data_IF_927774338976
#
_entry.id   IF_927774338976
#
_cell.length_a   1.000
_cell.length_b   1.000
_cell.length_c   1.000
_cell.angle_alpha   90.00
_cell.angle_beta   90.00
_cell.angle_gamma   90.00
#
_symmetry.space_group_name_H-M   'P 1'
#
loop_
_entity.id
_entity.type
_entity.pdbx_description
1 polymer ?
#
# COMPACT_ATOMS: atom_id res chain seq x y z
N UNK A 1 6.41 -11.15 -3.56
CA UNK A 1 6.77 -10.28 -2.80
C UNK A 1 7.23 -9.26 -3.76
N UNK A 2 7.35 -8.55 -2.81
CA UNK A 2 7.85 -6.39 -3.32
C UNK A 2 8.91 -6.04 -2.70
N UNK A 3 9.84 -5.37 -3.38
CA UNK A 3 11.21 -4.66 -2.63
C UNK A 3 10.05 -3.58 -2.07
N UNK A 4 10.73 -2.95 -1.02
CA UNK A 4 10.25 -1.73 0.00
C UNK A 4 11.47 -0.45 0.86
N UNK A 5 11.56 0.42 0.12
CA UNK A 5 12.29 1.35 0.98
C UNK A 5 12.11 2.23 2.06
N UNK A 6 12.80 2.29 2.50
CA UNK A 6 12.18 3.28 4.15
C UNK A 6 13.23 4.36 3.90
N UNK A 7 13.11 5.46 4.51
CA UNK A 7 13.78 6.41 5.21
C UNK A 7 14.98 5.53 5.82
N UNK A 8 16.12 6.37 6.28
CA UNK A 8 16.99 5.89 7.59
C UNK A 8 16.39 6.37 9.15
N UNK A 9 15.55 7.27 8.92
CA UNK A 9 15.02 7.84 10.12
C UNK A 9 13.92 7.06 10.93
N UNK A 10 13.45 6.04 9.77
CA UNK A 10 12.34 4.90 10.50
C UNK A 10 13.17 3.48 10.91
N UNK A 11 14.59 3.76 11.25
CA UNK A 11 15.45 2.24 11.92
C UNK A 11 15.22 1.16 11.12
N UNK A 12 14.52 0.99 9.86
CA UNK A 12 14.59 -0.21 9.59
C UNK A 12 15.20 -0.63 8.26
N UNK A 13 15.63 -1.72 7.67
CA UNK A 13 16.46 -1.85 6.80
C UNK A 13 15.39 -1.57 5.70
N UNK A 14 15.99 -1.27 4.29
CA UNK A 14 15.69 -1.92 2.44
C UNK A 14 15.23 -3.26 2.65
N UNK A 15 14.20 -3.80 2.16
CA UNK A 15 14.23 -5.21 1.62
C UNK A 15 13.19 -5.97 0.97
N UNK A 16 13.09 -6.98 0.64
CA UNK A 16 11.74 -7.40 -0.20
C UNK A 16 11.04 -8.23 1.01
N UNK A 17 9.96 -8.41 0.68
CA UNK A 17 8.82 -8.91 1.51
C UNK A 17 7.49 -9.26 0.97
N UNK A 18 7.31 -10.32 1.73
CA UNK A 18 5.59 -10.20 1.38
C UNK A 18 4.44 -9.71 2.06
N UNK A 19 3.66 -9.21 1.04
CA UNK A 19 3.07 -7.98 0.79
C UNK A 19 1.15 -8.56 0.89
N UNK A 20 0.35 -7.84 1.74
CA UNK A 20 -1.16 -8.41 1.65
C UNK A 20 -1.49 -8.10 0.24
N UNK A 21 -2.68 -8.68 -0.28
CA UNK A 21 -3.49 -8.58 -1.42
C UNK A 21 -3.67 -7.30 -1.36
N UNK A 22 -3.82 -6.76 -2.13
CA UNK A 22 -4.38 -5.21 -2.69
C UNK A 22 -5.17 -4.58 -3.54
N UNK A 23 -5.76 -3.75 -3.17
CA UNK A 23 -6.64 -2.64 -3.88
C UNK A 23 -6.59 -1.71 -4.53
N UNK A 24 -6.26 -1.25 -5.91
CA UNK A 24 -5.77 0.21 -6.05
C UNK A 24 -6.79 0.84 -6.90
N UNK A 25 -7.12 2.27 -6.31
CA UNK A 25 -7.98 3.01 -6.97
C UNK A 25 -6.98 3.99 -7.93
N UNK A 26 -6.58 3.96 -9.06
CA UNK A 26 -6.19 5.20 -9.49
C UNK A 26 -6.63 5.65 -10.35
N UNK A 27 -5.71 6.83 -11.16
CA UNK A 27 -6.39 7.83 -11.71
C UNK A 27 -4.92 8.12 -12.61
N UNK A 28 -4.77 8.94 -13.76
CA UNK A 28 -3.38 9.43 -14.14
C UNK A 28 -2.70 10.16 -13.24
N UNK A 29 -2.96 10.84 -12.16
CA UNK A 29 -2.24 12.31 -11.35
C UNK A 29 -2.87 11.51 -9.70
N UNK A 30 -3.71 10.34 -9.38
CA UNK A 30 -3.40 9.89 -8.02
C UNK A 30 -3.74 8.77 -7.91
N UNK A 31 -3.32 7.81 -6.97
CA UNK A 31 -3.24 6.59 -6.11
C UNK A 31 -3.89 6.55 -4.66
N UNK A 32 -5.04 5.83 -4.66
CA UNK A 32 -5.72 5.55 -3.38
C UNK A 32 -5.15 3.94 -3.17
N UNK A 33 -5.06 3.32 -2.15
CA UNK A 33 -4.37 1.89 -1.96
C UNK A 33 -5.21 1.77 -0.83
N UNK A 34 -5.61 -0.08 -0.85
CA UNK A 34 -6.52 -0.98 0.04
C UNK A 34 -5.74 -2.21 0.42
N UNK A 35 -5.98 -2.77 1.60
CA UNK A 35 -5.43 -3.85 1.82
C UNK A 35 -6.70 -4.89 1.85
N UNK A 36 -6.53 -6.15 1.35
CA UNK A 36 -7.44 -7.31 1.00
C UNK A 36 -7.34 -8.09 1.85
N UNK A 37 -8.26 -9.22 2.76
CA UNK A 37 -7.93 -10.72 3.56
C UNK A 37 -7.80 -11.73 2.02
N UNK A 38 -8.09 -11.71 1.03
CA UNK A 38 -7.72 -12.61 0.06
C UNK A 38 -7.35 -11.94 -1.36
N UNK A 39 -6.79 -12.88 -2.17
CA UNK A 39 -6.36 -13.03 -3.35
C UNK A 39 -7.27 -13.45 -4.44
N UNK A 40 -8.54 -13.43 -3.70
CA UNK A 40 -10.24 -13.47 -4.81
C UNK A 40 -10.29 -12.59 -4.94
N UNK A 41 -10.91 -12.43 -6.31
CA UNK A 41 -11.42 -10.82 -7.47
C UNK A 41 -12.31 -10.31 -6.32
N UNK A 42 -12.23 -9.11 -5.94
CA UNK A 42 -13.99 -8.71 -4.59
C UNK A 42 -14.83 -7.94 -5.37
N UNK A 43 -16.23 -7.96 -4.90
CA UNK A 43 -17.21 -7.87 -5.28
C UNK A 43 -17.72 -6.43 -4.66
N UNK A 44 -18.37 -5.72 -4.90
CA UNK A 44 -19.04 -4.62 -4.29
C UNK A 44 -19.38 -4.29 -2.72
N UNK A 45 -19.58 -5.63 -1.93
CA UNK A 45 -19.77 -5.42 -0.74
C UNK A 45 -17.97 -5.76 0.14
N UNK A 46 -17.04 -6.42 -0.67
CA UNK A 46 -16.27 -6.76 -0.13
C UNK A 46 -15.50 -5.71 0.59
N UNK A 47 -15.53 -6.29 2.11
CA UNK A 47 -14.73 -4.99 2.57
C UNK A 47 -13.03 -4.48 2.68
N UNK A 48 -12.89 -3.40 3.05
CA UNK A 48 -11.13 -2.91 2.68
C UNK A 48 -10.87 -2.41 3.73
N UNK A 49 -9.65 -2.98 3.86
CA UNK A 49 -8.44 -2.59 4.97
C UNK A 49 -7.51 -1.36 5.00
N UNK A 50 -7.12 -0.80 5.96
CA UNK A 50 -5.89 -0.24 5.87
C UNK A 50 -4.40 -0.68 5.34
N UNK A 51 -4.30 -0.03 4.45
CA UNK A 51 -2.62 -0.36 3.49
C UNK A 51 -1.72 -0.35 4.50
N UNK A 52 -1.28 -1.96 4.95
CA UNK A 52 0.14 -1.52 5.96
C UNK A 52 1.35 -0.73 5.53
N UNK A 53 1.13 0.35 5.19
CA UNK A 53 2.49 1.08 4.07
C UNK A 53 2.28 2.86 5.32
N UNK A 54 3.38 2.87 4.83
CA UNK A 54 3.67 4.22 5.38
C UNK A 54 3.25 5.49 4.19
N UNK A 55 3.02 6.99 4.16
CA UNK A 55 2.91 7.60 3.29
C UNK A 55 1.57 7.86 2.78
N UNK A 56 0.73 6.55 3.73
CA UNK A 56 -1.06 6.71 3.28
C UNK A 56 -1.73 7.82 4.08
N UNK A 57 -2.93 8.40 3.57
CA UNK A 57 -4.00 8.50 4.40
C UNK A 57 -5.20 8.07 4.81
N UNK A 58 -5.82 8.03 5.83
CA UNK A 58 -7.11 7.67 6.60
C UNK A 58 -7.66 6.90 5.06
N UNK A 59 -8.08 7.78 4.26
CA UNK A 59 -9.00 8.02 3.29
C UNK A 59 -8.73 6.39 2.26
N UNK A 60 -7.55 6.24 2.48
CA UNK A 60 -6.56 5.22 1.61
C UNK A 60 -5.90 5.97 0.29
N UNK A 61 -5.73 7.27 0.32
CA UNK A 61 -5.06 8.51 -0.42
C UNK A 61 -3.49 7.93 -0.31
N UNK A 62 -2.68 7.58 -1.46
CA UNK A 62 -1.20 8.27 -1.61
C UNK A 62 -0.76 9.30 -1.15
N UNK A 63 0.36 9.79 -0.71
CA UNK A 63 1.47 11.15 -0.42
C UNK A 63 2.03 10.59 -1.52
N UNK A 64 2.17 11.08 -2.64
CA UNK A 64 3.40 11.41 -3.63
C UNK A 64 4.45 11.89 -3.09
N UNK A 65 4.69 12.82 -2.24
CA UNK A 65 5.85 14.08 -2.15
C UNK A 65 6.41 14.29 -3.21
N UNK A 66 7.34 14.43 -3.55
CA UNK A 66 7.84 15.09 -4.86
C UNK A 66 7.99 13.72 -5.78
N UNK A 67 7.34 12.63 -5.28
CA UNK A 67 7.38 11.68 -7.27
C UNK A 67 6.71 12.24 -8.47
N UNK A 68 7.31 12.52 -9.74
CA UNK A 68 6.81 12.90 -10.69
C UNK A 68 5.96 11.27 -11.35
N UNK A 69 5.01 12.07 -11.22
CA UNK A 69 3.86 11.08 -11.76
C UNK A 69 3.80 11.66 -13.22
N UNK A 70 4.10 10.51 -14.26
CA UNK A 70 4.58 10.97 -15.60
C UNK A 70 3.42 9.54 -16.59
N UNK A 71 1.91 9.74 -16.26
CA UNK A 71 1.12 8.56 -16.80
C UNK A 71 1.01 9.30 -18.09
N UNK A 72 1.04 9.32 -19.24
CA UNK A 72 0.50 9.43 -20.55
C UNK A 72 -0.86 9.17 -20.72
N UNK A 73 -1.54 9.95 -21.24
CA UNK A 73 -3.02 9.87 -21.36
C UNK A 73 -3.63 8.99 -22.21
N UNK A 74 -1.89 8.26 -23.22
CA UNK A 74 -2.28 7.13 -24.43
C UNK A 74 -1.70 5.97 -24.02
N UNK A 75 -1.53 5.99 -22.44
CA UNK A 75 -0.89 4.67 -21.84
C UNK A 75 -1.98 3.58 -21.90
N UNK A 76 -1.61 2.12 -22.13
CA UNK A 76 -2.48 0.88 -22.29
C UNK A 76 -2.63 1.00 -21.03
N UNK A 77 -3.37 0.05 -20.37
CA UNK A 77 -3.67 -0.15 -19.11
C UNK A 77 -2.66 -1.30 -18.58
N UNK A 78 -1.95 -1.81 -18.96
CA UNK A 78 -0.79 -2.65 -18.79
C UNK A 78 0.40 -1.58 -18.19
N UNK A 79 0.83 -0.55 -18.81
CA UNK A 79 1.75 0.92 -18.99
C UNK A 79 0.69 1.16 -17.52
N UNK A 80 0.00 1.06 -17.61
CA UNK A 80 -0.60 2.24 -16.41
C UNK A 80 -0.78 1.04 -15.16
N UNK A 81 -0.97 0.45 -15.03
CA UNK A 81 -0.50 -0.18 -13.78
C UNK A 81 0.81 -0.75 -13.82
N UNK A 82 1.76 -0.88 -14.09
CA UNK A 82 3.36 -0.92 -14.05
C UNK A 82 3.26 0.58 -13.84
N UNK A 83 3.70 1.66 -14.30
CA UNK A 83 3.71 2.70 -13.70
C UNK A 83 3.18 2.97 -12.59
N UNK A 84 2.16 2.65 -11.99
CA UNK A 84 1.42 2.75 -10.64
C UNK A 84 2.64 2.06 -9.52
N UNK A 85 2.64 1.12 -10.24
CA UNK A 85 3.33 -0.11 -9.02
C UNK A 85 4.57 0.31 -9.35
N UNK A 86 5.23 0.54 -9.81
CA UNK A 86 7.01 1.06 -9.96
C UNK A 86 7.03 2.92 -8.95
N UNK A 87 6.18 3.44 -9.43
CA UNK A 87 5.90 5.17 -8.36
C UNK A 87 5.41 4.51 -6.62
N UNK A 88 4.96 3.51 -6.64
CA UNK A 88 4.53 2.74 -5.37
C UNK A 88 5.58 2.21 -4.63
N UNK A 89 6.08 1.22 -5.31
CA UNK A 89 7.40 0.20 -4.46
C UNK A 89 8.47 0.98 -4.57
N UNK A 90 9.20 1.61 -5.30
CA UNK A 90 10.11 2.46 -6.08
C UNK A 90 10.30 4.13 -5.37
N UNK A 91 9.10 4.31 -4.38
CA UNK A 91 8.90 5.28 -3.11
C UNK A 91 9.61 5.04 -2.36
N UNK A 92 10.13 6.09 -1.21
CA UNK A 92 10.34 6.09 -0.32
C UNK A 92 9.44 6.17 1.51
N UNK A 93 9.43 4.78 1.61
CA UNK A 93 8.18 5.04 2.99
C UNK A 93 8.55 5.86 4.10
N UNK A 94 8.32 7.15 4.25
CA UNK A 94 8.66 7.71 5.71
C UNK A 94 8.33 8.16 6.81
N UNK A 95 6.94 8.61 6.46
CA UNK A 95 6.40 8.50 8.19
C UNK A 95 4.51 7.84 7.73
N UNK A 96 3.93 7.55 8.76
CA UNK A 96 2.81 7.13 9.07
C UNK A 96 1.91 8.58 9.23
N UNK A 97 1.11 8.53 8.36
CA UNK A 97 -0.11 9.65 8.10
C UNK A 97 -1.12 9.76 8.71
N UNK A 98 -1.54 10.46 9.13
CA UNK A 98 -2.78 10.53 10.53
C UNK A 98 -2.41 10.05 11.85
N UNK A 99 -3.53 9.70 12.35
CA UNK A 99 -3.51 9.60 14.27
C UNK A 99 -3.48 7.79 14.47
N UNK A 100 -3.60 7.36 13.48
CA UNK A 100 -4.11 5.65 13.57
C UNK A 100 -3.45 5.09 12.58
N UNK A 101 -2.13 3.58 13.26
CA UNK A 101 -1.71 2.91 12.74
C UNK A 101 -2.44 1.86 12.21
N UNK A 102 -2.19 1.78 10.86
CA UNK A 102 -2.69 1.18 9.66
C UNK A 102 -2.69 -0.85 10.16
N UNK A 103 -2.44 -1.21 11.52
CA UNK A 103 -2.58 -2.08 11.30
C UNK A 103 -2.67 -2.11 13.27
N UNK A 104 -2.86 -3.57 13.34
CA UNK A 104 -3.16 -3.97 14.79
C UNK A 104 -1.53 -3.94 15.71
N UNK A 105 -1.40 -3.20 16.15
CA UNK A 105 0.25 -3.48 16.41
C UNK A 105 1.31 -2.21 15.92
N UNK A 106 2.60 -2.69 15.80
CA UNK A 106 3.40 -1.59 15.50
C UNK A 106 3.98 -2.02 13.86
N UNK A 107 4.07 -1.34 13.12
CA UNK A 107 3.79 -1.13 11.25
C UNK A 107 5.55 -1.49 11.27
N UNK A 108 6.24 -0.19 12.21
CA UNK A 108 7.61 -0.54 11.81
C UNK A 108 8.04 -2.06 12.70
N UNK A 109 7.68 -2.74 13.59
CA UNK A 109 7.89 -3.49 14.18
C UNK A 109 7.46 -4.86 13.24
N UNK A 110 6.62 -4.87 12.51
CA UNK A 110 6.09 -6.11 11.44
C UNK A 110 6.96 -5.66 10.16
N UNK A 111 7.47 -4.70 9.50
CA UNK A 111 8.05 -4.75 8.08
C UNK A 111 9.69 -5.35 8.25
N UNK A 112 10.12 -4.73 9.48
CA UNK A 112 11.92 -5.31 9.97
C UNK A 112 11.68 -7.10 10.17
N UNK A 113 10.33 -7.47 10.61
CA UNK A 113 10.08 -8.72 11.08
C UNK A 113 9.95 -9.36 9.52
N UNK A 114 9.28 -8.88 8.40
CA UNK A 114 9.07 -9.37 7.49
C UNK A 114 10.20 -9.65 6.33
N UNK A 115 10.73 -8.27 6.42
CA UNK A 115 12.27 -8.52 5.60
C UNK A 115 13.23 -9.43 6.24
N UNK A 116 13.46 -9.37 7.47
CA UNK A 116 14.04 -9.86 8.43
C UNK A 116 14.45 -11.95 7.75
N UNK A 117 13.32 -12.31 7.87
CA UNK A 117 12.37 -13.52 7.78
C UNK A 117 11.84 -14.09 6.66
N UNK A 118 11.65 -13.49 5.63
CA UNK A 118 11.06 -13.39 4.49
C UNK A 118 9.64 -14.37 4.86
N UNK A 119 8.94 -14.33 6.34
CA UNK A 119 7.56 -14.64 6.24
C UNK A 119 6.58 -14.13 5.64
N UNK A 120 5.16 -15.09 5.02
CA UNK A 120 4.08 -14.48 4.83
C UNK A 120 3.61 -13.54 5.60
N UNK A 121 3.15 -12.29 4.34
CA UNK A 121 2.21 -10.91 5.47
C UNK A 121 0.95 -11.58 6.60
N UNK A 122 1.08 -11.44 8.14
CA UNK A 122 0.21 -11.77 8.63
C UNK A 122 -1.37 -11.25 8.26
N UNK A 123 -2.31 -11.70 7.95
CA UNK A 123 -3.54 -11.30 7.78
C UNK A 123 -4.53 -10.67 8.63
N UNK A 124 -4.16 -11.34 10.02
CA UNK A 124 -4.58 -10.61 11.11
C UNK A 124 -4.44 -9.35 11.64
N UNK A 125 -3.28 -8.90 11.32
CA UNK A 125 -3.08 -7.48 11.57
C UNK A 125 -3.73 -6.40 10.66
N UNK A 126 -4.29 -6.85 9.99
CA UNK A 126 -4.83 -5.89 9.33
C UNK A 126 -6.48 -5.43 9.98
N UNK A 127 -6.31 -4.30 10.23
CA UNK A 127 -7.11 -3.03 10.68
C UNK A 127 -8.44 -2.67 9.32
N UNK A 128 -9.54 -3.13 9.69
CA UNK A 128 -10.62 -2.75 8.77
C UNK A 128 -11.24 -1.29 8.70
N UNK A 129 -11.42 -1.13 7.42
CA UNK A 129 -11.03 0.38 6.60
C UNK A 129 -12.89 0.07 6.95
N UNK A 130 -13.44 1.50 7.06
CA UNK A 130 -15.17 1.44 7.01
C UNK A 130 -16.16 1.64 5.79
N UNK A 131 -14.99 0.83 4.75
CA UNK A 131 -15.43 0.81 3.40
C UNK A 131 -15.66 0.08 2.52
N UNK A 132 -16.31 -0.76 1.79
CA UNK A 132 -16.14 -1.45 0.77
C UNK A 132 -15.80 -1.21 -0.85
N UNK A 133 -15.66 -1.96 -1.33
CA UNK A 133 -15.58 -1.52 -2.48
C UNK A 133 -16.22 -0.58 -3.16
N UNK A 134 -17.95 -0.77 -2.99
CA UNK A 134 -18.83 -0.53 -3.72
C UNK A 134 -18.57 1.37 -3.37
N UNK A 135 -18.12 1.65 -2.53
CA UNK A 135 -17.34 3.13 -1.65
C UNK A 135 -16.72 3.61 -2.68
N UNK A 136 -15.88 3.21 -3.34
CA UNK A 136 -15.36 3.51 -4.17
C UNK A 136 -15.49 3.44 -5.69
N UNK A 137 -16.99 3.02 -5.99
CA UNK A 137 -17.05 2.87 -7.38
C UNK A 137 -18.22 4.30 -7.92
#
# INVERSE_FOLDING_TARGET
>A
EQQLYFVNGLGMPNGKASVPSMLWYASKNSLAVFALTTDRRPTENTPLYFAPFFNIYEDGKVCMGTVSIDIKNSASVEEFTDAWEDYFFNSYFSHLLGKQNPIKGNCVSLWKKLIETGEAFPKDVLKKNNKTLKNLL
#
